data_IF_962929914162
#
_entry.id   IF_962929914162
#
_cell.length_a   1.000
_cell.length_b   1.000
_cell.length_c   1.000
_cell.angle_alpha   90.00
_cell.angle_beta   90.00
_cell.angle_gamma   90.00
#
_symmetry.space_group_name_H-M   'P 1'
#
loop_
_entity.id
_entity.type
_entity.pdbx_description
1 polymer ?
#
# COMPACT_ATOMS: atom_id res chain seq x y z
N UNK A 1 -15.46 20.57 -10.94
CA UNK A 1 -14.91 19.35 -11.58
C UNK A 1 -13.51 19.49 -10.20
N UNK A 2 -13.23 17.68 -9.53
CA UNK A 2 -12.61 17.52 -8.86
C UNK A 2 -10.95 18.39 -8.95
N UNK A 3 -10.45 19.18 -8.55
CA UNK A 3 -8.60 19.61 -8.82
C UNK A 3 -7.76 18.51 -7.99
N UNK A 4 -7.67 17.49 -8.81
CA UNK A 4 -7.09 16.65 -8.31
C UNK A 4 -5.56 17.06 -8.34
N UNK A 5 -4.35 16.86 -7.97
CA UNK A 5 -3.00 17.18 -7.90
C UNK A 5 -2.47 15.92 -8.33
N UNK A 6 -1.44 15.98 -9.11
CA UNK A 6 -0.43 14.64 -8.96
C UNK A 6 0.71 14.63 -7.71
N UNK A 7 0.70 13.31 -7.11
CA UNK A 7 2.10 13.36 -6.56
C UNK A 7 2.91 12.82 -6.83
N UNK A 8 4.31 12.96 -7.67
CA UNK A 8 5.33 12.25 -8.24
C UNK A 8 5.92 11.47 -7.87
N UNK A 9 6.18 11.79 -6.11
CA UNK A 9 6.83 10.48 -5.08
C UNK A 9 6.31 9.94 -4.38
N UNK A 10 5.23 9.27 -4.48
CA UNK A 10 3.88 8.65 -4.12
C UNK A 10 4.73 7.76 -2.51
N UNK A 11 4.68 7.57 -1.50
CA UNK A 11 4.86 7.40 -0.37
C UNK A 11 4.76 6.27 -0.44
N UNK A 12 3.50 5.58 -0.45
CA UNK A 12 2.35 4.40 -0.78
C UNK A 12 1.31 4.90 -1.49
N UNK A 13 0.72 3.85 -2.67
CA UNK A 13 -0.74 4.06 -3.29
C UNK A 13 -0.76 5.61 -3.79
N UNK A 14 -1.67 5.74 -3.90
CA UNK A 14 -2.39 7.05 -4.77
C UNK A 14 -1.42 7.74 -4.77
N UNK A 15 -1.24 8.28 -5.83
CA UNK A 15 -0.10 9.47 -6.59
C UNK A 15 -1.41 11.05 -6.89
N UNK A 16 -2.20 11.12 -6.17
CA UNK A 16 -3.27 12.00 -6.44
C UNK A 16 -3.95 12.61 -4.86
N UNK A 17 -3.53 14.02 -5.09
CA UNK A 17 -4.36 14.65 -3.58
C UNK A 17 -5.38 15.77 -4.03
N UNK A 18 -6.05 16.80 -3.13
CA UNK A 18 -6.50 17.33 -3.51
C UNK A 18 -6.23 18.69 -3.23
N UNK A 19 -6.20 19.75 -3.93
CA UNK A 19 -5.81 20.51 -4.70
C UNK A 19 -5.31 21.82 -3.38
N UNK A 20 -6.14 21.61 -1.94
CA UNK A 20 -6.58 22.27 -0.81
C UNK A 20 -5.10 21.16 0.07
N UNK A 21 -5.39 20.21 0.22
CA UNK A 21 -3.95 19.22 1.23
C UNK A 21 -2.85 19.55 0.14
N UNK A 22 -2.51 19.90 -0.94
CA UNK A 22 -1.13 19.93 -1.72
C UNK A 22 -0.97 21.36 -0.82
N UNK A 23 -1.48 22.50 -0.85
CA UNK A 23 -1.34 23.21 -0.60
C UNK A 23 -0.54 23.34 0.56
N UNK A 24 -1.70 22.82 1.53
CA UNK A 24 -0.96 22.54 3.26
C UNK A 24 0.61 21.52 3.35
N UNK A 25 1.13 20.94 2.32
CA UNK A 25 1.79 20.33 2.31
C UNK A 25 2.59 21.02 1.79
N UNK A 26 2.57 22.12 1.51
CA UNK A 26 3.56 23.05 0.51
C UNK A 26 4.25 24.08 1.61
N UNK A 27 2.90 24.32 2.39
CA UNK A 27 2.87 25.17 3.48
C UNK A 27 3.48 25.28 4.66
N UNK A 28 3.54 23.53 4.75
CA UNK A 28 4.20 23.18 6.13
C UNK A 28 5.75 22.60 5.53
N UNK A 29 6.43 22.95 4.49
CA UNK A 29 7.69 22.50 4.20
C UNK A 29 7.52 21.34 3.82
N UNK A 30 6.68 20.36 3.38
CA UNK A 30 6.67 18.96 3.66
C UNK A 30 6.84 18.78 1.64
N UNK A 31 6.60 19.49 0.97
CA UNK A 31 6.47 19.13 -0.41
C UNK A 31 6.66 20.69 -0.39
N UNK A 32 6.87 20.71 -2.57
CA UNK A 32 7.50 21.51 -3.10
C UNK A 32 6.10 21.38 -4.48
N UNK A 33 6.21 22.19 -4.92
CA UNK A 33 5.76 22.60 -6.24
C UNK A 33 5.95 21.82 -7.78
N UNK A 34 6.36 20.91 -8.16
CA UNK A 34 6.99 20.49 -9.41
C UNK A 34 6.02 21.81 -10.90
N UNK A 35 4.86 21.56 -10.44
CA UNK A 35 3.99 22.36 -11.59
C UNK A 35 2.96 23.15 -10.18
N UNK A 36 2.72 24.47 -10.29
CA UNK A 36 1.79 24.79 -9.72
C UNK A 36 0.64 24.16 -10.02
N UNK A 37 -0.10 24.07 -9.03
CA UNK A 37 -1.52 23.62 -9.33
C UNK A 37 -1.75 22.63 -10.20
N UNK A 38 -0.86 21.60 -10.49
CA UNK A 38 -0.92 20.62 -11.22
C UNK A 38 -0.08 18.98 -10.49
N UNK A 39 0.86 19.70 -9.81
CA UNK A 39 1.47 18.52 -9.26
C UNK A 39 2.84 19.13 -8.01
N UNK A 40 2.67 17.98 -7.23
CA UNK A 40 3.94 18.18 -6.03
C UNK A 40 4.56 17.16 -6.08
N UNK A 41 5.93 17.55 -5.59
CA UNK A 41 6.76 16.08 -4.81
C UNK A 41 7.02 16.64 -3.55
N UNK A 42 7.06 15.31 -2.41
CA UNK A 42 7.47 15.73 -1.05
C UNK A 42 8.38 15.30 -1.11
N UNK A 43 9.76 16.11 -0.69
CA UNK A 43 10.67 16.23 0.35
C UNK A 43 11.21 15.20 0.91
N UNK A 44 12.69 13.97 0.61
CA UNK A 44 12.29 13.09 1.43
C UNK A 44 13.14 13.11 2.23
N UNK A 45 13.44 14.62 2.98
CA UNK A 45 14.80 14.85 3.85
C UNK A 45 13.63 15.08 5.01
N UNK A 46 12.59 15.26 5.04
CA UNK A 46 11.31 15.56 5.93
C UNK A 46 11.56 14.18 7.18
N UNK A 47 11.47 13.97 8.44
CA UNK A 47 11.67 12.86 8.91
C UNK A 47 10.06 12.45 9.08
N UNK A 48 9.02 13.34 8.80
CA UNK A 48 7.47 12.85 8.82
C UNK A 48 7.17 11.83 7.36
N UNK A 49 7.59 12.45 5.92
CA UNK A 49 8.16 11.70 4.78
C UNK A 49 8.48 10.12 5.49
N UNK A 50 10.15 10.63 5.73
CA UNK A 50 11.00 9.17 5.86
C UNK A 50 9.77 7.79 6.82
N UNK A 51 9.29 8.41 7.98
CA UNK A 51 8.60 7.98 9.11
C UNK A 51 7.32 7.34 8.47
N UNK A 52 6.52 8.07 7.68
CA UNK A 52 5.41 7.42 6.49
C UNK A 52 5.94 6.29 5.74
N UNK A 53 6.89 6.90 5.00
CA UNK A 53 7.78 4.96 4.46
C UNK A 53 7.84 4.30 4.92
N UNK A 54 8.46 4.55 5.89
CA UNK A 54 8.97 3.65 6.63
C UNK A 54 7.57 2.57 7.25
N UNK A 55 6.20 3.04 7.68
CA UNK A 55 5.42 2.57 8.04
C UNK A 55 4.55 2.11 7.11
N UNK A 56 4.81 2.40 6.36
CA UNK A 56 3.46 1.78 4.34
C UNK A 56 5.15 0.66 4.15
N UNK A 57 6.58 0.61 4.04
CA UNK A 57 6.91 -0.30 3.33
C UNK A 57 7.12 -1.45 4.45
N UNK A 58 7.19 -1.68 6.02
CA UNK A 58 6.59 -2.16 6.68
C UNK A 58 5.26 -2.87 6.50
N UNK A 59 4.26 -2.31 6.51
CA UNK A 59 3.19 -2.67 5.94
C UNK A 59 3.14 -3.35 4.76
N UNK A 60 4.03 -3.12 3.76
CA UNK A 60 3.81 -4.06 2.78
C UNK A 60 4.65 -5.29 3.01
N UNK A 61 5.73 -4.97 3.71
CA UNK A 61 6.55 -6.58 4.02
C UNK A 61 5.50 -7.50 5.03
N UNK A 62 4.80 -7.38 5.76
CA UNK A 62 4.10 -7.61 6.58
C UNK A 62 2.73 -8.89 5.63
N UNK A 63 2.36 -7.66 4.57
CA UNK A 63 1.17 -8.41 3.84
C UNK A 63 2.03 -8.92 2.32
N UNK A 64 3.25 -9.16 2.30
CA UNK A 64 3.84 -9.82 1.55
C UNK A 64 4.29 -11.17 1.84
N UNK A 65 4.74 -11.01 3.47
CA UNK A 65 5.36 -12.25 4.32
C UNK A 65 3.74 -12.64 4.52
N UNK A 66 2.86 -12.24 4.84
CA UNK A 66 1.52 -12.88 5.27
C UNK A 66 0.90 -13.80 3.58
N UNK A 67 1.32 -12.96 2.51
CA UNK A 67 1.08 -14.31 1.69
C UNK A 67 1.34 -14.96 0.80
N UNK A 68 3.09 -15.09 1.57
CA UNK A 68 3.90 -15.80 1.50
C UNK A 68 3.54 -17.43 2.93
N UNK A 69 3.04 -16.88 3.70
CA UNK A 69 2.51 -17.89 4.62
C UNK A 69 1.02 -18.53 5.09
N UNK A 70 0.14 -17.66 3.99
CA UNK A 70 -1.26 -17.87 3.83
C UNK A 70 -1.46 -18.77 3.33
N UNK A 71 -0.90 -19.42 2.08
CA UNK A 71 -1.34 -20.51 1.19
C UNK A 71 -1.11 -21.33 1.80
N UNK A 72 -1.71 -22.70 2.30
CA UNK A 72 -1.16 -24.32 2.37
C UNK A 72 -0.87 -24.75 0.79
N UNK A 73 0.47 -24.51 1.16
CA UNK A 73 1.30 -24.80 -0.46
C UNK A 73 0.18 -26.21 -0.92
N UNK A 74 0.33 -26.29 -2.20
CA UNK A 74 -0.17 -27.51 -3.16
C UNK A 74 0.09 -28.24 -2.84
N UNK A 75 1.43 -28.46 -2.33
CA UNK A 75 2.15 -29.74 -1.96
C UNK A 75 1.36 -29.81 -0.44
N UNK A 76 0.86 -28.83 0.65
CA UNK A 76 0.42 -29.37 2.03
C UNK A 76 -1.51 -30.01 1.36
N UNK A 77 -1.70 -29.67 0.22
CA UNK A 77 -3.00 -30.26 0.18
C UNK A 77 -2.83 -31.74 -0.48
N UNK A 78 -1.52 -31.81 -1.11
CA UNK A 78 -1.28 -33.42 -1.35
C UNK A 78 -1.29 -34.36 -0.46
N UNK A 79 -1.18 -34.34 0.62
CA UNK A 79 -1.24 -35.30 1.89
C UNK A 79 -2.47 -35.05 2.91
N UNK A 80 -3.63 -34.34 2.47
CA UNK A 80 -5.18 -34.53 3.05
C UNK A 80 -5.39 -35.26 2.71
N UNK A 81 -5.92 -36.26 3.31
CA UNK A 81 -6.66 -37.99 3.20
C UNK A 81 -7.86 -37.53 2.38
N UNK A 82 -8.31 -37.33 0.94
CA UNK A 82 -9.37 -36.82 0.56
C UNK A 82 -10.54 -38.31 1.02
N UNK A 83 -10.91 -38.44 1.85
CA UNK A 83 -12.33 -39.40 2.37
C UNK A 83 -12.95 -38.40 1.43
N UNK A 84 -13.87 -39.79 0.50
CA UNK A 84 -15.07 -39.90 -0.07
C UNK A 84 -15.85 -39.46 0.51
N UNK A 85 -16.71 -38.32 -0.08
CA UNK A 85 -17.87 -38.36 1.49
C UNK A 85 -18.86 -39.23 1.37
N UNK A 86 -18.89 -40.46 0.70
CA UNK A 86 -19.89 -40.99 0.95
C UNK A 86 -19.49 -42.11 2.29
N UNK A 87 -18.57 -42.22 2.54
CA UNK A 87 -18.09 -43.09 3.74
C UNK A 87 -17.88 -42.60 5.10
N UNK A 88 -18.10 -41.01 5.01
CA UNK A 88 -17.95 -39.80 6.15
C UNK A 88 -19.50 -40.29 6.56
N UNK A 89 -20.22 -40.31 5.53
CA UNK A 89 -21.93 -40.38 5.86
C UNK A 89 -22.55 -41.82 6.34
N UNK A 90 -21.76 -42.74 6.16
CA UNK A 90 -22.47 -44.31 6.62
C UNK A 90 -23.62 -44.76 5.79
N UNK A 91 -22.71 -44.51 4.21
CA UNK A 91 -24.03 -44.95 3.15
C UNK A 91 -23.24 -46.29 2.50
#
# INVERSE_FOLDING_TARGET
>A
MRKTIRIENPVAGCGFTSKNRAKRFVAQGRAEWVEPGISIRFIPSDHRHASARKSADTTRYWYERAAHTGMAQLAELANLPIVTPHVLLGM
#
